data_IF_600206428789
#
_entry.id   IF_600206428789
#
_cell.length_a   1.000
_cell.length_b   1.000
_cell.length_c   1.000
_cell.angle_alpha   90.00
_cell.angle_beta   90.00
_cell.angle_gamma   90.00
#
_symmetry.space_group_name_H-M   'P 1'
#
loop_
_entity.id
_entity.type
_entity.pdbx_description
1 polymer ?
#
# COMPACT_ATOMS: atom_id res chain seq x y z
N UNK A 1 0.08 17.13 3.55
CA UNK A 1 -0.70 16.56 2.57
C UNK A 1 -0.09 15.87 1.87
N UNK A 2 0.50 14.28 2.02
CA UNK A 2 0.80 13.50 1.10
C UNK A 2 -0.42 13.03 0.74
N UNK A 3 0.03 13.11 -0.46
CA UNK A 3 -1.07 12.11 -1.91
C UNK A 3 -0.79 10.58 -1.77
N UNK A 4 -1.73 9.89 -2.14
CA UNK A 4 -1.62 8.48 -2.28
C UNK A 4 -0.23 8.03 -3.91
N UNK A 5 0.54 6.90 -3.55
CA UNK A 5 1.46 6.75 -4.71
C UNK A 5 1.06 5.79 -5.27
N UNK A 6 -0.14 5.54 -6.48
CA UNK A 6 -0.04 4.08 -7.08
C UNK A 6 0.67 3.97 -8.20
N UNK A 7 1.77 4.95 -8.25
CA UNK A 7 2.70 4.22 -9.30
C UNK A 7 3.83 3.38 -8.71
N UNK A 8 4.60 2.50 -9.29
CA UNK A 8 5.73 1.70 -8.95
C UNK A 8 6.63 2.54 -7.86
N UNK A 9 6.75 2.32 -6.83
CA UNK A 9 7.66 3.14 -6.18
C UNK A 9 8.72 1.99 -5.03
N UNK A 10 8.82 1.23 -5.56
CA UNK A 10 9.60 -0.18 -4.51
C UNK A 10 10.53 0.18 -5.71
N UNK A 11 12.16 0.21 -4.67
CA UNK A 11 13.18 0.03 -5.35
C UNK A 11 13.66 -1.69 -6.10
N UNK A 12 13.55 -1.93 -5.57
CA UNK A 12 13.44 -3.81 -5.74
C UNK A 12 12.24 -4.49 -5.40
N UNK A 13 11.56 -4.23 -6.34
CA UNK A 13 10.02 -5.25 -6.15
C UNK A 13 10.22 -6.73 -5.97
N UNK A 14 11.38 -7.51 -6.38
CA UNK A 14 11.74 -8.59 -6.68
C UNK A 14 11.82 -8.87 -4.73
N UNK A 15 12.34 -8.53 -4.29
CA UNK A 15 12.88 -8.94 -2.83
C UNK A 15 11.72 -7.93 -1.84
N UNK A 16 11.14 -7.43 -1.99
CA UNK A 16 9.84 -7.05 -1.78
C UNK A 16 8.98 -7.99 -1.26
N UNK A 17 8.42 -8.46 -2.78
CA UNK A 17 7.60 -9.40 -2.77
C UNK A 17 8.00 -10.80 -2.46
N UNK A 18 9.38 -11.25 -2.79
CA UNK A 18 9.72 -12.42 -1.96
C UNK A 18 9.84 -12.16 -0.45
N UNK A 19 10.14 -11.12 0.38
CA UNK A 19 9.57 -10.73 1.64
C UNK A 19 8.38 -11.24 2.08
N UNK A 20 7.18 -10.85 1.43
CA UNK A 20 5.91 -10.64 1.73
C UNK A 20 5.91 -12.49 1.48
N UNK A 21 6.29 -12.99 0.71
CA UNK A 21 5.76 -14.51 0.56
C UNK A 21 6.41 -15.40 1.56
N UNK A 22 7.66 -14.89 1.87
CA UNK A 22 8.51 -15.59 3.03
C UNK A 22 7.73 -15.28 4.46
N UNK A 23 7.41 -14.20 4.32
CA UNK A 23 6.34 -14.59 5.58
C UNK A 23 5.20 -15.17 5.95
N UNK A 24 4.45 -15.16 4.95
CA UNK A 24 3.02 -16.38 4.70
C UNK A 24 3.96 -18.20 4.85
N UNK A 25 5.29 -18.29 4.81
CA UNK A 25 5.68 -19.59 4.61
C UNK A 25 5.06 -20.40 5.94
N UNK A 26 4.17 -21.51 6.01
CA UNK A 26 4.10 -22.67 6.95
C UNK A 26 2.39 -21.82 7.39
N UNK A 27 1.64 -20.90 7.03
CA UNK A 27 0.99 -20.31 8.24
C UNK A 27 -0.69 -21.18 7.08
N UNK A 28 -1.41 -21.53 8.09
CA UNK A 28 -2.97 -21.42 7.92
C UNK A 28 -3.18 -20.00 7.28
N UNK A 29 -4.44 -20.49 6.50
CA UNK A 29 -5.65 -19.64 5.78
C UNK A 29 -6.04 -18.10 6.85
N UNK A 30 -6.15 -18.54 7.95
CA UNK A 30 -6.95 -17.63 9.10
C UNK A 30 -5.43 -17.03 9.44
N UNK A 31 -4.12 -17.74 10.15
CA UNK A 31 -2.64 -16.78 9.98
C UNK A 31 -2.21 -16.17 9.62
N UNK A 32 -2.34 -16.26 7.77
CA UNK A 32 -2.07 -15.56 6.90
C UNK A 32 -3.13 -14.12 6.86
N UNK A 33 -4.23 -14.28 7.15
CA UNK A 33 -5.53 -13.07 7.11
C UNK A 33 -4.82 -12.67 8.52
N UNK A 34 -4.73 -12.76 9.51
CA UNK A 34 -4.10 -12.62 10.58
C UNK A 34 -2.80 -11.46 10.55
N UNK A 35 -2.06 -12.04 9.97
CA UNK A 35 -0.43 -11.22 9.50
C UNK A 35 -0.91 -10.17 8.80
N UNK A 36 -1.52 -10.43 7.47
CA UNK A 36 -1.84 -9.27 6.77
C UNK A 36 -2.62 -8.25 7.52
N UNK A 37 -3.52 -8.46 7.90
CA UNK A 37 -4.52 -7.60 8.96
C UNK A 37 -3.27 -6.66 10.04
N UNK A 38 -2.79 -7.36 10.88
CA UNK A 38 -1.18 -6.73 11.41
C UNK A 38 0.01 -5.90 10.60
N UNK A 39 0.01 -6.38 9.44
CA UNK A 39 1.08 -6.00 8.63
C UNK A 39 0.92 -4.26 8.34
N UNK A 40 -0.69 -4.27 7.51
CA UNK A 40 -1.58 -3.02 7.29
C UNK A 40 -1.79 -2.17 7.89
N UNK A 41 -2.41 -2.49 9.63
CA UNK A 41 -1.79 -1.46 10.56
C UNK A 41 -0.49 -0.77 10.89
N UNK A 42 0.59 -1.80 11.06
CA UNK A 42 1.73 -1.28 11.15
C UNK A 42 2.24 -0.15 9.87
N UNK A 43 2.05 -0.68 8.61
CA UNK A 43 1.94 0.38 7.66
C UNK A 43 1.28 1.25 7.48
N UNK A 44 0.13 1.26 8.15
CA UNK A 44 -0.67 2.59 8.44
C UNK A 44 -0.53 3.63 9.10
N UNK A 45 0.23 2.90 10.42
CA UNK A 45 0.95 3.68 11.33
C UNK A 45 2.77 4.30 10.99
N UNK A 46 3.24 3.77 10.17
CA UNK A 46 4.24 4.50 9.43
C UNK A 46 3.23 5.78 8.50
N UNK A 47 2.66 5.55 8.11
CA UNK A 47 2.23 6.47 6.84
C UNK A 47 1.52 7.82 7.54
N UNK A 48 0.87 7.44 8.78
CA UNK A 48 0.47 8.42 10.07
C UNK A 48 -0.38 9.76 9.53
N UNK A 49 -1.03 9.60 8.14
CA UNK A 49 -1.63 10.63 7.07
C UNK A 49 -2.94 9.94 7.09
N UNK A 50 -4.39 10.30 7.71
CA UNK A 50 -5.93 9.78 7.32
C UNK A 50 -5.94 9.96 6.26
N UNK A 51 -6.00 11.12 5.45
CA UNK A 51 -6.13 11.15 3.81
C UNK A 51 -5.85 10.33 2.94
N UNK A 52 -4.65 9.50 2.84
CA UNK A 52 -3.42 9.07 2.18
C UNK A 52 -4.46 7.59 2.75
N UNK A 53 -4.85 6.90 3.23
CA UNK A 53 -5.74 5.78 4.36
C UNK A 53 -6.72 5.86 3.36
N UNK A 54 -7.44 7.04 3.66
CA UNK A 54 -9.15 6.89 2.73
C UNK A 54 -8.68 7.07 1.28
N UNK A 55 -8.53 7.24 0.65
CA UNK A 55 -7.30 7.54 -0.62
C UNK A 55 -6.98 6.11 -1.17
N UNK A 56 -6.42 5.06 -0.22
CA UNK A 56 -6.17 3.27 -0.63
C UNK A 56 -6.93 2.87 -0.28
N UNK A 57 -8.21 3.20 0.82
CA UNK A 57 -9.17 2.39 0.88
C UNK A 57 -10.04 2.15 -0.60
N UNK A 58 -10.23 3.41 -1.10
CA UNK A 58 -11.02 3.78 -2.14
C UNK A 58 -10.34 3.52 -3.32
N UNK A 59 -8.95 3.06 -3.54
CA UNK A 59 -8.36 2.56 -4.74
C UNK A 59 -8.63 1.05 -4.29
N UNK A 60 -8.41 0.19 -3.68
CA UNK A 60 -8.98 -0.81 -3.12
C UNK A 60 -9.99 -1.71 -3.30
N UNK A 61 -10.97 -0.82 -3.54
CA UNK A 61 -12.17 -0.65 -3.95
C UNK A 61 -12.36 -0.69 -5.46
N UNK A 62 -11.55 -0.83 -6.32
CA UNK A 62 -11.67 -0.46 -7.43
C UNK A 62 -12.34 0.91 -8.40
N UNK A 63 -12.41 1.89 -7.22
CA UNK A 63 -12.52 3.20 -7.74
C UNK A 63 -11.16 3.64 -7.99
N UNK A 64 -10.76 3.90 -9.56
CA UNK A 64 -9.70 5.12 -10.02
C UNK A 64 -9.38 6.34 -9.06
N UNK A 65 -8.77 6.70 -8.34
CA UNK A 65 -8.65 8.03 -7.89
C UNK A 65 -7.93 8.64 -9.00
N UNK A 66 -8.61 10.08 -9.35
CA UNK A 66 -8.54 10.88 -10.37
C UNK A 66 -6.74 11.07 -9.94
N UNK A 67 -5.86 11.26 -10.96
CA UNK A 67 -4.65 11.35 -11.04
C UNK A 67 -4.52 12.78 -9.89
N UNK A 68 -3.86 13.05 -9.16
CA UNK A 68 -3.47 14.26 -8.79
C UNK A 68 -3.14 15.22 -9.99
N UNK A 69 -3.56 16.62 -9.22
CA UNK A 69 -3.41 16.99 -10.83
C UNK A 69 -1.80 17.68 -10.86
N UNK A 70 -1.42 16.85 -11.63
CA UNK A 70 0.59 17.08 -11.98
C UNK A 70 0.09 18.57 -12.77
N UNK A 71 0.86 19.69 -11.97
CA UNK A 71 0.69 20.88 -12.97
C UNK A 71 1.80 21.13 -14.03
N UNK A 72 1.09 21.36 -15.24
CA UNK A 72 1.43 20.90 -16.45
C UNK A 72 2.50 22.05 -16.58
N UNK A 73 3.19 22.74 -15.96
CA UNK A 73 3.91 24.02 -16.05
C UNK A 73 5.46 23.96 -15.33
N UNK A 74 5.47 22.67 -14.74
CA UNK A 74 6.66 22.19 -13.97
C UNK A 74 7.74 21.74 -14.78
N UNK A 75 8.02 21.64 -16.30
CA UNK A 75 8.90 20.85 -16.47
C UNK A 75 10.12 21.72 -17.41
#
# INVERSE_FOLDING_TARGET
MASLITTPNLGNPDDVYAALLRGHEGLSEAETHALNARLILILANHIGDLDVIEEAITCAHGAAIAAPDVDPTKA
#
